data_IF_019057831079
#
_entry.id   IF_019057831079
#
_cell.length_a   1.000
_cell.length_b   1.000
_cell.length_c   1.000
_cell.angle_alpha   90.00
_cell.angle_beta   90.00
_cell.angle_gamma   90.00
#
_symmetry.space_group_name_H-M   'P 1'
#
loop_
_entity.id
_entity.type
_entity.pdbx_description
1 polymer ?
#
# COMPACT_ATOMS: atom_id res chain seq x y z
N UNK A 1 14.93 2.83 -1.70
CA UNK A 1 13.32 2.85 -2.25
C UNK A 1 12.88 2.81 -3.58
N UNK A 2 14.48 3.02 -4.67
CA UNK A 2 13.82 3.02 -5.66
C UNK A 2 13.03 2.27 -6.23
N UNK A 3 12.65 0.78 -5.93
CA UNK A 3 12.03 0.24 -6.77
C UNK A 3 10.67 1.13 -6.67
N UNK A 4 9.94 1.62 -5.74
CA UNK A 4 8.73 2.61 -5.79
C UNK A 4 8.34 3.20 -6.92
N UNK A 5 9.56 3.65 -7.73
CA UNK A 5 9.32 4.30 -9.13
C UNK A 5 8.53 3.85 -10.33
N UNK A 6 8.77 2.43 -10.08
CA UNK A 6 8.15 1.54 -10.77
C UNK A 6 6.20 1.63 -10.76
N UNK A 7 6.08 2.56 -9.61
CA UNK A 7 4.54 2.07 -9.44
C UNK A 7 4.16 3.82 -9.08
N UNK A 8 4.88 4.11 -9.88
CA UNK A 8 4.61 5.98 -10.46
C UNK A 8 5.17 6.79 -8.92
N UNK A 9 5.70 6.50 -7.96
CA UNK A 9 6.16 7.24 -7.66
C UNK A 9 7.51 8.21 -7.43
N UNK A 10 7.04 9.71 -8.07
CA UNK A 10 8.36 10.37 -7.97
C UNK A 10 9.26 10.64 -6.96
N UNK A 11 10.91 10.73 -7.52
CA UNK A 11 11.88 11.63 -6.28
C UNK A 11 11.14 12.05 -5.30
N UNK A 12 10.50 13.17 -5.41
CA UNK A 12 10.01 13.71 -4.06
C UNK A 12 8.42 12.94 -3.27
N UNK A 13 8.19 12.20 -3.98
CA UNK A 13 6.74 11.22 -3.20
C UNK A 13 8.11 10.07 -2.36
N UNK A 14 9.10 10.16 -3.05
CA UNK A 14 9.80 8.94 -1.95
C UNK A 14 10.62 10.11 -0.79
N UNK A 15 11.31 11.28 -1.19
CA UNK A 15 11.61 11.74 -0.25
C UNK A 15 10.50 12.22 0.85
N UNK A 16 9.38 12.61 1.18
CA UNK A 16 8.40 12.47 1.31
C UNK A 16 7.80 11.71 2.37
N UNK A 17 8.52 10.26 1.87
CA UNK A 17 8.12 8.77 2.55
C UNK A 17 9.59 9.02 3.57
N UNK A 18 10.62 9.38 3.26
CA UNK A 18 11.57 9.88 4.47
C UNK A 18 11.78 10.47 5.09
N UNK A 19 10.86 11.74 5.01
CA UNK A 19 10.50 12.93 5.89
C UNK A 19 9.68 12.80 6.38
N UNK A 20 8.55 11.82 6.36
CA UNK A 20 7.33 11.91 7.15
C UNK A 20 7.13 10.59 7.81
N UNK A 21 7.55 9.72 7.32
CA UNK A 21 7.15 7.96 8.04
C UNK A 21 8.24 8.07 9.49
N UNK A 22 7.72 7.52 9.91
CA UNK A 22 8.70 7.01 10.99
C UNK A 22 9.92 6.29 10.50
N UNK A 23 11.17 6.28 11.73
CA UNK A 23 12.25 5.59 11.22
C UNK A 23 12.51 4.18 11.25
N UNK A 24 11.60 3.84 11.64
CA UNK A 24 11.24 2.25 11.93
C UNK A 24 10.51 1.49 10.56
N UNK A 25 9.18 2.43 9.85
CA UNK A 25 9.20 2.14 9.06
C UNK A 25 9.67 2.37 7.69
N UNK A 26 10.48 3.73 7.81
CA UNK A 26 10.95 3.59 6.59
C UNK A 26 12.29 2.37 6.38
N UNK A 27 12.70 2.01 7.39
CA UNK A 27 14.01 0.86 7.13
C UNK A 27 12.74 -0.35 7.03
N UNK A 28 11.58 -0.75 7.51
CA UNK A 28 10.53 -1.68 7.11
C UNK A 28 10.93 -1.75 5.33
N UNK A 29 10.57 -0.47 4.83
CA UNK A 29 10.23 -0.50 3.38
C UNK A 29 11.69 -0.96 2.33
N UNK A 30 12.68 -0.56 2.86
CA UNK A 30 14.10 -0.60 2.31
C UNK A 30 14.32 -2.33 2.39
N UNK A 31 14.28 -2.91 3.77
CA UNK A 31 14.41 -3.92 3.73
C UNK A 31 13.84 -5.38 3.59
N UNK A 32 12.63 -4.68 3.84
CA UNK A 32 11.79 -5.66 3.19
C UNK A 32 10.89 -5.57 1.73
N UNK A 33 11.87 -5.34 0.46
CA UNK A 33 11.33 -4.95 -0.71
C UNK A 33 10.60 -5.95 -1.28
N UNK A 34 10.99 -7.08 -1.75
CA UNK A 34 10.50 -8.15 -1.90
C UNK A 34 8.95 -8.16 -1.01
N UNK A 35 8.31 -7.98 -0.50
CA UNK A 35 7.05 -8.53 -0.15
C UNK A 35 6.09 -7.06 -0.38
N UNK A 36 7.03 -5.61 -0.31
CA UNK A 36 5.82 -4.78 -0.28
C UNK A 36 5.82 -4.61 -1.84
N UNK A 37 6.79 -5.24 -2.62
CA UNK A 37 6.69 -4.84 -4.11
C UNK A 37 5.59 -6.17 -4.56
N UNK A 38 5.26 -7.43 -3.79
CA UNK A 38 4.25 -8.22 -3.76
C UNK A 38 2.85 -7.71 -3.41
N UNK A 39 3.15 -6.56 -2.38
CA UNK A 39 1.54 -6.25 -2.23
C UNK A 39 1.22 -4.92 -2.97
N UNK A 40 2.15 -4.13 -3.48
CA UNK A 40 1.92 -3.25 -3.99
C UNK A 40 1.27 -3.61 -5.89
N UNK A 41 2.02 -4.82 -6.32
CA UNK A 41 1.40 -5.73 -7.45
C UNK A 41 0.22 -6.20 -7.48
N UNK A 42 0.08 -6.69 -6.13
CA UNK A 42 -1.96 -7.02 -6.05
C UNK A 42 -1.97 -5.75 -5.94
N UNK A 43 -2.10 -5.03 -5.05
CA UNK A 43 -3.44 -3.73 -5.28
C UNK A 43 -3.49 -3.19 -6.24
N UNK A 44 -2.31 -3.10 -6.98
CA UNK A 44 -2.24 -2.52 -8.78
C UNK A 44 -3.43 -3.19 -9.60
N UNK A 45 -3.39 -4.73 -9.08
CA UNK A 45 -3.73 -5.56 -10.30
C UNK A 45 -5.30 -5.52 -10.27
N UNK A 46 -5.72 -5.25 -8.86
CA UNK A 46 -7.22 -5.21 -8.84
C UNK A 46 -7.84 -3.88 -8.65
N UNK A 47 -6.69 -2.69 -9.46
CA UNK A 47 -7.53 -1.65 -9.78
C UNK A 47 -7.09 -0.42 -8.50
N UNK A 48 -6.78 -0.52 -7.72
CA UNK A 48 -6.37 0.61 -6.42
C UNK A 48 -5.11 1.41 -7.38
N UNK A 49 -5.55 3.09 -7.39
CA UNK A 49 -4.90 3.65 -7.90
C UNK A 49 -4.14 4.94 -7.08
N UNK A 50 -4.21 5.07 -5.54
CA UNK A 50 -3.98 5.67 -4.94
C UNK A 50 -2.40 4.83 -4.00
N UNK A 51 -1.97 4.27 -4.63
CA UNK A 51 -0.71 3.82 -3.55
C UNK A 51 0.10 4.12 -2.65
N UNK A 52 0.45 6.00 -3.31
CA UNK A 52 1.24 6.57 -2.50
C UNK A 52 0.48 7.14 -1.43
N UNK A 53 -0.83 7.47 -1.36
CA UNK A 53 -1.79 7.80 0.52
C UNK A 53 -1.35 6.56 0.85
N UNK A 54 -1.83 5.08 0.12
CA UNK A 54 -1.87 4.10 1.00
C UNK A 54 -0.43 3.93 2.30
N UNK A 55 0.74 4.28 1.41
CA UNK A 55 1.90 3.77 1.93
C UNK A 55 1.78 5.00 3.12
N UNK A 56 1.34 5.91 3.23
CA UNK A 56 1.85 7.46 4.23
C UNK A 56 0.62 7.14 5.11
N UNK A 57 -0.50 6.66 4.64
CA UNK A 57 -1.76 6.51 5.95
C UNK A 57 -1.99 5.08 6.40
N UNK A 58 -1.40 3.92 5.12
CA UNK A 58 -1.75 2.80 6.24
C UNK A 58 -0.52 1.82 6.09
N UNK A 59 0.48 2.44 6.61
CA UNK A 59 2.03 1.82 6.41
C UNK A 59 2.05 0.63 7.03
N UNK A 60 1.05 0.20 7.69
CA UNK A 60 0.51 -1.42 8.32
C UNK A 60 0.58 -2.60 7.62
N UNK A 61 0.11 -2.40 6.33
CA UNK A 61 -0.51 -3.32 5.56
C UNK A 61 1.02 -3.57 5.07
N UNK A 62 1.66 -2.98 4.93
CA UNK A 62 3.03 -3.53 4.38
C UNK A 62 4.14 -4.37 5.44
N UNK A 63 3.72 -4.36 6.30
CA UNK A 63 4.30 -5.46 7.63
C UNK A 63 3.39 -6.71 7.44
N UNK A 64 2.27 -6.74 7.04
CA UNK A 64 1.51 -8.05 6.46
C UNK A 64 1.91 -8.74 5.18
N UNK A 65 1.41 -10.23 5.19
CA UNK A 65 2.09 -11.09 3.38
C UNK A 65 0.89 -10.45 3.15
N UNK A 66 1.39 -10.07 1.36
CA UNK A 66 0.10 -10.22 0.33
C UNK A 66 -0.86 -11.11 0.20
N UNK A 67 -0.61 -12.10 0.43
CA UNK A 67 -1.71 -13.72 0.73
C UNK A 67 -2.76 -13.01 1.73
N UNK A 68 -2.42 -12.38 3.27
CA UNK A 68 -3.46 -12.06 3.83
C UNK A 68 -4.80 -10.99 3.32
N UNK A 69 -3.49 -9.94 2.13
CA UNK A 69 -4.45 -8.66 2.09
C UNK A 69 -4.99 -9.08 0.93
N UNK A 70 -4.76 -10.27 0.23
CA UNK A 70 -5.67 -11.25 -0.54
C UNK A 70 -6.89 -11.58 -0.48
N UNK A 71 -6.71 -12.10 1.00
CA UNK A 71 -7.94 -12.66 1.48
C UNK A 71 -8.75 -12.15 2.40
N UNK A 72 -8.65 -11.34 2.52
CA UNK A 72 -9.49 -10.04 2.99
C UNK A 72 -10.38 -9.23 1.90
N UNK A 73 -9.70 -9.07 0.83
CA UNK A 73 -10.42 -8.56 -0.23
C UNK A 73 -11.24 -9.47 -0.66
N UNK A 74 -11.03 -10.79 -0.98
CA UNK A 74 -12.11 -12.30 -1.46
C UNK A 74 -12.92 -12.24 -0.41
N UNK A 75 -13.07 -11.78 0.63
CA UNK A 75 -14.01 -11.70 1.51
C UNK A 75 -15.37 -10.29 1.84
N UNK A 76 -14.62 -9.81 0.58
CA UNK A 76 -15.36 -8.24 0.61
C UNK A 76 -16.49 -8.35 -0.61
N UNK A 77 -17.47 -7.49 -1.08
CA UNK A 77 -18.03 -7.24 -2.07
C UNK A 77 -16.66 -5.94 -2.94
N UNK A 78 -15.67 -7.06 -3.83
CA UNK A 78 -14.04 -6.45 -4.34
C UNK A 78 -14.58 -5.22 -5.20
N UNK A 79 -14.94 -5.23 -5.63
CA UNK A 79 -15.52 -4.13 -6.66
C UNK A 79 -15.78 -2.59 -5.78
N UNK A 80 -17.04 -2.91 -5.10
CA UNK A 80 -17.38 -1.65 -4.74
C UNK A 80 -16.12 -0.84 -3.39
N UNK A 81 -15.55 -2.13 -2.81
CA UNK A 81 -14.06 -1.73 -1.95
C UNK A 81 -13.22 -0.95 -2.28
N UNK A 82 -12.64 -1.74 -3.62
CA UNK A 82 -11.70 -0.69 -4.19
C UNK A 82 -12.30 0.39 -4.55
N UNK A 83 -13.54 0.82 -5.18
CA UNK A 83 -13.81 2.26 -5.71
C UNK A 83 -13.97 3.03 -4.22
N UNK A 84 -14.64 2.56 -2.95
CA UNK A 84 -14.64 3.27 -2.10
C UNK A 84 -12.91 3.91 -1.70
N UNK A 85 -11.73 2.79 -1.63
CA UNK A 85 -10.87 2.82 -1.20
C UNK A 85 -10.01 3.96 -2.19
N UNK A 86 -10.28 3.50 -3.68
CA UNK A 86 -9.58 5.23 -4.51
C UNK A 86 -10.25 6.82 -4.22
N UNK A 87 -11.24 6.55 -3.86
CA UNK A 87 -12.31 7.46 -3.48
C UNK A 87 -11.33 8.02 -1.89
N UNK A 88 -11.21 7.49 -1.29
CA UNK A 88 -10.70 8.18 -0.12
C UNK A 88 -9.90 6.49 0.72
N UNK A 89 -8.72 6.47 1.10
CA UNK A 89 -7.79 5.52 1.65
C UNK A 89 -8.04 5.36 3.15
N UNK A 90 -8.80 6.12 3.86
CA UNK A 90 -9.66 5.74 5.06
C UNK A 90 -10.12 4.23 4.69
N UNK A 91 -11.28 4.44 3.93
CA UNK A 91 -12.07 3.31 3.67
C UNK A 91 -11.25 1.64 3.71
N UNK A 92 -10.24 1.70 3.80
CA UNK A 92 -9.34 0.60 4.05
C UNK A 92 -10.03 0.33 5.57
N UNK A 93 -10.53 0.52 6.16
CA UNK A 93 -11.43 -0.02 7.97
C UNK A 93 -12.30 -0.48 7.28
N UNK A 94 -12.59 -0.73 6.07
CA UNK A 94 -13.85 -1.42 5.56
C UNK A 94 -13.35 -2.85 5.15
N UNK A 95 -12.36 -2.95 5.31
CA UNK A 95 -11.74 -4.60 5.09
C UNK A 95 -11.32 -5.00 6.82
N UNK A 96 -11.55 -5.82 6.90
CA UNK A 96 -10.98 -6.50 7.94
C UNK A 96 -9.84 -7.35 8.09
N UNK A 97 -8.76 -6.52 8.50
CA UNK A 97 -7.14 -7.30 7.87
C UNK A 97 -6.32 -6.84 9.80
#
# INVERSE_FOLDING_TARGET
MDYLKNYGFTKEDIKDIYDNLDEEDVHELIIHEDRIINILNYLKSIGITNLKEIIRCRTELFYISSSIIKRAFASCNEKNIIKLINEDVSNFDLINI
#
